data_IF_451431299805
#
_entry.id   IF_451431299805
#
_cell.length_a   1.000
_cell.length_b   1.000
_cell.length_c   1.000
_cell.angle_alpha   90.00
_cell.angle_beta   90.00
_cell.angle_gamma   90.00
#
_symmetry.space_group_name_H-M   'P 1'
#
loop_
_entity.id
_entity.type
_entity.pdbx_description
1 polymer ?
#
# COMPACT_ATOMS: atom_id res chain seq x y z
N UNK A 1 12.20 -7.83 20.92
CA UNK A 1 11.39 -8.08 19.70
C UNK A 1 11.41 -7.06 18.70
N UNK A 2 11.70 -7.12 17.61
CA UNK A 2 12.33 -5.65 16.45
C UNK A 2 10.48 -5.45 15.78
N UNK A 3 9.86 -3.99 16.19
CA UNK A 3 8.69 -4.06 15.27
C UNK A 3 8.18 -4.53 14.45
N UNK A 4 7.19 -5.13 13.93
CA UNK A 4 7.02 -5.61 12.27
C UNK A 4 6.68 -4.47 11.53
N UNK A 5 7.08 -4.74 10.16
CA UNK A 5 7.22 -3.43 9.19
C UNK A 5 6.12 -4.29 7.82
N UNK A 6 5.54 -3.37 7.68
CA UNK A 6 4.27 -3.70 6.45
C UNK A 6 4.00 -2.51 5.31
N UNK A 7 4.62 -2.90 4.01
CA UNK A 7 4.37 -2.15 2.94
C UNK A 7 3.11 -1.88 2.36
N UNK A 8 2.22 -0.85 2.74
CA UNK A 8 0.77 -0.72 1.87
C UNK A 8 0.89 -0.52 0.30
N UNK A 9 0.34 -0.91 0.00
CA UNK A 9 0.66 -0.82 -1.60
C UNK A 9 -0.97 -0.59 -2.18
N UNK A 10 -0.79 0.72 -3.47
CA UNK A 10 -2.53 1.26 -3.80
C UNK A 10 -2.34 1.85 -4.70
N UNK A 11 -2.99 2.19 -5.55
CA UNK A 11 -3.12 3.63 -6.50
C UNK A 11 -3.55 4.28 -5.66
N UNK A 12 -3.42 5.92 -6.14
CA UNK A 12 -3.60 7.12 -5.75
C UNK A 12 -5.61 7.08 -5.53
N UNK A 13 -5.51 7.06 -4.34
CA UNK A 13 -7.24 7.30 -4.08
C UNK A 13 -7.93 5.68 -3.72
N UNK A 14 -7.09 5.06 -3.75
CA UNK A 14 -7.07 3.50 -3.29
C UNK A 14 -8.11 3.31 -1.13
N UNK A 15 -7.29 4.55 -0.58
CA UNK A 15 -7.83 4.56 0.76
C UNK A 15 -6.71 3.95 1.65
N UNK A 16 -5.74 4.13 1.16
CA UNK A 16 -4.20 3.34 1.64
C UNK A 16 -4.31 4.41 3.13
N UNK A 17 -3.91 5.48 3.59
CA UNK A 17 -3.69 6.52 4.60
C UNK A 17 -5.34 6.49 5.71
N UNK A 18 -6.54 6.27 4.80
CA UNK A 18 -7.13 6.54 5.91
C UNK A 18 -7.33 4.97 6.15
N UNK A 19 -7.29 4.15 5.85
CA UNK A 19 -7.19 2.72 6.07
C UNK A 19 -6.20 2.58 7.49
N UNK A 20 -4.94 3.42 7.09
CA UNK A 20 -3.93 3.43 7.85
C UNK A 20 -4.48 3.71 9.37
N UNK A 21 -4.83 5.20 9.40
CA UNK A 21 -5.38 6.05 9.90
C UNK A 21 -6.60 5.35 11.17
N UNK A 22 -7.67 5.13 10.41
CA UNK A 22 -8.45 4.10 11.12
C UNK A 22 -8.19 2.88 11.56
N UNK A 23 -7.08 2.25 11.18
CA UNK A 23 -6.83 0.65 11.99
C UNK A 23 -6.28 0.45 13.35
N UNK A 24 -5.33 1.95 13.90
CA UNK A 24 -4.20 2.38 15.00
C UNK A 24 -4.31 3.60 14.89
N UNK A 25 -4.28 3.94 16.31
CA UNK A 25 -3.84 4.77 16.60
C UNK A 25 -2.49 5.30 16.60
N UNK A 26 -1.97 5.41 15.29
CA UNK A 26 -0.42 5.65 14.63
C UNK A 26 -0.41 6.94 14.81
N UNK A 27 1.04 7.31 14.65
CA UNK A 27 2.23 8.42 14.82
C UNK A 27 2.23 8.42 13.08
N UNK A 28 2.00 9.71 12.30
CA UNK A 28 2.66 9.90 11.33
C UNK A 28 4.58 10.44 11.72
N UNK A 29 5.10 9.68 11.54
CA UNK A 29 7.16 9.97 11.76
C UNK A 29 7.42 10.59 10.07
N UNK A 30 7.86 11.57 9.98
CA UNK A 30 8.54 12.42 8.77
C UNK A 30 10.06 11.34 9.07
N UNK A 31 10.01 10.37 7.94
CA UNK A 31 11.23 9.41 8.10
C UNK A 31 12.59 10.63 7.66
N UNK A 32 13.19 10.66 8.12
CA UNK A 32 14.73 11.21 7.88
C UNK A 32 15.48 10.24 7.49
N UNK A 33 15.09 9.77 6.75
CA UNK A 33 15.85 9.34 4.96
C UNK A 33 16.94 9.82 4.96
N UNK A 34 17.70 9.27 4.23
CA UNK A 34 19.44 9.78 4.54
C UNK A 34 18.99 11.06 3.62
N UNK A 35 20.07 11.70 3.27
CA UNK A 35 20.35 12.97 2.40
C UNK A 35 19.94 12.80 1.20
N UNK A 36 20.19 11.51 0.39
CA UNK A 36 19.76 11.52 -0.95
C UNK A 36 18.36 11.55 -1.46
N UNK A 37 17.48 10.94 0.19
CA UNK A 37 15.97 10.75 0.31
C UNK A 37 15.44 11.99 0.00
N UNK A 38 16.28 13.29 0.79
CA UNK A 38 16.01 14.48 1.39
C UNK A 38 15.36 15.10 0.26
N UNK A 39 16.11 15.11 -1.33
CA UNK A 39 15.66 15.94 -2.39
C UNK A 39 14.46 15.38 -3.22
N UNK A 40 13.84 14.09 -2.55
CA UNK A 40 12.83 13.11 -3.73
C UNK A 40 11.55 13.08 -2.26
N UNK A 41 12.01 13.30 -0.73
CA UNK A 41 10.34 13.50 0.15
C UNK A 41 10.33 15.09 0.07
N UNK A 42 10.72 15.75 -0.42
CA UNK A 42 10.30 16.99 -0.44
C UNK A 42 8.97 17.01 -1.15
N UNK A 43 8.11 16.04 -1.77
CA UNK A 43 7.08 15.63 -2.22
C UNK A 43 6.39 15.25 -1.60
N UNK A 44 6.42 14.67 -0.29
CA UNK A 44 5.72 13.41 0.59
C UNK A 44 5.33 12.11 -0.35
N UNK A 45 5.87 11.90 -0.68
CA UNK A 45 5.72 10.31 -1.51
C UNK A 45 5.85 9.05 -0.45
N UNK A 46 6.31 8.94 0.88
CA UNK A 46 6.75 7.99 1.43
C UNK A 46 6.03 8.37 2.55
N UNK A 47 4.78 8.24 3.10
CA UNK A 47 5.00 8.06 4.62
C UNK A 47 4.76 6.97 5.25
N UNK A 48 5.49 7.04 6.61
CA UNK A 48 5.74 6.20 7.32
C UNK A 48 4.89 6.40 9.08
N UNK A 49 3.81 4.85 9.16
CA UNK A 49 3.65 5.48 10.24
C UNK A 49 3.64 4.55 11.20
N UNK A 50 4.26 5.09 12.78
CA UNK A 50 4.54 4.32 13.64
C UNK A 50 3.03 3.79 15.39
N UNK A 51 3.21 2.94 14.70
CA UNK A 51 1.43 2.01 15.62
C UNK A 51 2.29 1.77 16.55
N UNK A 52 1.31 0.85 17.74
CA UNK A 52 1.74 0.04 18.83
C UNK A 52 2.53 -1.28 18.85
N UNK A 53 2.11 -1.77 17.82
CA UNK A 53 2.12 -2.96 17.28
C UNK A 53 3.15 -3.11 16.33
N UNK A 54 3.20 -2.26 14.87
CA UNK A 54 3.49 -2.42 13.90
C UNK A 54 3.81 -0.46 13.46
N UNK A 55 4.64 -0.85 12.12
CA UNK A 55 5.28 0.27 11.43
C UNK A 55 4.65 -0.15 10.23
N UNK A 56 4.03 1.01 9.74
CA UNK A 56 3.26 0.53 7.91
C UNK A 56 4.03 2.06 7.04
N UNK A 57 4.36 1.55 5.94
CA UNK A 57 4.93 2.31 5.12
C UNK A 57 4.41 2.73 4.02
N UNK A 58 3.91 3.73 3.66
CA UNK A 58 2.57 4.31 2.91
C UNK A 58 3.34 5.31 1.50
N UNK A 59 3.85 4.63 0.61
CA UNK A 59 4.18 5.00 -0.53
C UNK A 59 3.08 5.63 -0.90
N UNK A 60 3.16 6.74 -2.03
CA UNK A 60 2.13 7.32 -2.75
C UNK A 60 1.70 6.47 -3.96
N UNK A 61 0.51 6.58 -4.31
CA UNK A 61 0.02 5.64 -5.33
C UNK A 61 0.86 5.92 -6.55
N UNK A 62 1.30 7.21 -6.95
CA UNK A 62 1.95 7.66 -7.74
C UNK A 62 3.20 6.37 -8.40
N UNK A 63 4.15 6.09 -7.29
CA UNK A 63 5.25 5.19 -7.25
C UNK A 63 4.98 4.31 -7.65
N UNK A 64 3.29 3.65 -7.69
CA UNK A 64 3.01 2.45 -8.41
C UNK A 64 2.79 2.75 -9.34
N UNK A 65 2.02 3.53 -10.11
CA UNK A 65 1.38 3.46 -11.15
C UNK A 65 2.37 4.02 -12.63
N UNK A 66 3.47 4.61 -11.96
CA UNK A 66 4.68 4.61 -13.07
C UNK A 66 4.22 3.92 -14.93
N UNK A 67 3.54 5.35 -15.37
CA UNK A 67 2.87 5.17 -16.45
C UNK A 67 4.24 5.81 -17.80
N UNK A 68 4.05 5.02 -18.31
CA UNK A 68 5.22 5.34 -19.57
C UNK A 68 6.68 5.97 -19.11
N UNK A 69 7.79 5.43 -18.33
CA UNK A 69 8.68 6.50 -18.10
C UNK A 69 9.53 7.12 -18.80
N UNK A 70 9.70 6.07 -19.77
CA UNK A 70 10.51 6.70 -21.04
C UNK A 70 10.20 8.18 -21.37
N UNK A 71 8.45 8.65 -21.50
CA UNK A 71 8.02 9.58 -22.21
C UNK A 71 8.13 10.41 -20.74
N UNK A 72 8.11 10.10 -19.93
CA UNK A 72 7.51 11.35 -18.78
C UNK A 72 8.90 11.26 -17.20
N UNK A 73 9.26 12.42 -17.43
CA UNK A 73 10.38 12.43 -16.36
C UNK A 73 9.87 12.70 -15.10
N UNK A 74 8.62 12.68 -14.91
CA UNK A 74 8.09 12.36 -13.27
C UNK A 74 8.05 11.19 -13.44
N UNK A 75 7.08 10.33 -14.31
CA UNK A 75 7.29 8.84 -14.07
C UNK A 75 8.61 7.87 -13.55
N UNK A 76 9.93 9.05 -14.22
CA UNK A 76 11.47 8.07 -13.91
C UNK A 76 11.84 8.36 -12.67
N UNK A 77 11.47 9.56 -12.19
CA UNK A 77 11.32 9.91 -10.83
C UNK A 77 10.68 9.32 -9.80
N UNK A 78 9.47 8.75 -9.91
CA UNK A 78 8.45 7.69 -9.43
C UNK A 78 9.33 6.53 -9.07
N UNK A 79 9.65 5.92 -10.51
CA UNK A 79 10.43 4.63 -10.84
C UNK A 79 11.52 4.58 -9.96
N UNK A 80 12.18 5.77 -9.80
CA UNK A 80 13.66 5.35 -9.52
C UNK A 80 13.31 5.74 -7.69
N UNK A 81 12.65 6.22 -7.39
CA UNK A 81 12.16 6.71 -5.62
C UNK A 81 11.60 5.06 -5.19
N UNK A 82 10.61 4.35 -6.25
CA UNK A 82 10.51 3.01 -5.69
C UNK A 82 11.56 1.79 -5.63
N UNK A 83 11.98 2.09 -6.63
CA UNK A 83 13.45 0.59 -6.94
C UNK A 83 14.34 1.20 -5.12
N UNK A 84 14.83 2.56 -5.36
CA UNK A 84 15.58 3.24 -3.77
C UNK A 84 15.16 3.03 -2.63
N UNK A 85 13.52 2.95 -2.14
CA UNK A 85 13.17 2.83 -1.49
C UNK A 85 13.17 0.90 -1.18
N UNK A 86 12.72 0.43 -1.78
CA UNK A 86 13.25 -1.57 -1.77
C UNK A 86 14.38 -1.70 -1.39
N UNK A 87 15.80 -0.76 -2.25
CA UNK A 87 16.43 -1.70 -2.03
C UNK A 87 17.20 -1.09 -0.08
N UNK A 88 16.73 0.36 0.16
CA UNK A 88 16.72 1.10 1.09
C UNK A 88 16.70 -0.10 2.40
N UNK A 89 15.32 -0.93 2.16
CA UNK A 89 14.55 -1.58 2.75
C UNK A 89 15.74 -2.75 3.26
N UNK A 90 15.94 -3.61 2.05
CA UNK A 90 16.75 -4.44 1.97
C UNK A 90 18.52 -4.04 2.67
N UNK A 91 19.09 -3.25 2.91
CA UNK A 91 20.11 -2.68 3.18
C UNK A 91 20.33 -2.40 4.70
N UNK A 92 19.06 -2.14 4.68
CA UNK A 92 19.22 -1.37 6.75
C UNK A 92 18.06 -2.26 7.65
N UNK A 93 17.26 -3.56 6.82
CA UNK A 93 16.52 -4.15 7.26
C UNK A 93 17.26 -5.51 6.91
N UNK A 94 18.29 -5.81 7.08
CA UNK A 94 18.94 -7.08 6.01
C UNK A 94 18.91 -8.72 6.70
N UNK A 95 18.04 -8.52 8.12
CA UNK A 95 17.75 -9.98 8.58
C UNK A 95 15.82 -9.81 8.20
N UNK A 96 15.11 -8.58 8.01
CA UNK A 96 13.90 -8.92 8.17
C UNK A 96 12.83 -7.62 7.34
N UNK A 97 13.65 -7.25 5.98
CA UNK A 97 12.90 -5.89 5.59
C UNK A 97 11.81 -5.98 5.71
N UNK A 98 10.70 -6.48 5.29
CA UNK A 98 9.70 -6.72 5.51
C UNK A 98 9.17 -8.10 6.37
N UNK A 99 7.53 -8.04 6.85
CA UNK A 99 6.97 -8.46 7.64
C UNK A 99 5.92 -9.07 6.91
N UNK A 100 5.42 -8.42 5.58
CA UNK A 100 4.41 -8.58 5.21
C UNK A 100 3.80 -7.12 4.26
N UNK A 101 2.82 -7.47 3.05
CA UNK A 101 2.20 -6.53 1.65
C UNK A 101 0.69 -6.56 2.36
N UNK A 102 0.41 -4.96 2.29
CA UNK A 102 -0.76 -4.96 2.69
C UNK A 102 -1.19 -4.38 0.85
N UNK A 103 -1.94 -4.51 0.69
CA UNK A 103 -2.60 -4.74 -0.96
C UNK A 103 -4.12 -4.11 -0.88
N UNK A 104 -4.46 -2.77 -0.74
CA UNK A 104 -5.69 -1.68 -1.01
C UNK A 104 -6.32 -1.88 -2.19
N UNK A 105 -7.34 -2.44 -2.74
CA UNK A 105 -8.13 -2.20 -3.57
C UNK A 105 -9.21 -1.25 -3.31
N UNK A 106 -9.22 -0.80 -4.11
CA UNK A 106 -10.97 0.20 -4.09
C UNK A 106 -12.01 -0.55 -4.59
N UNK A 107 -12.98 -0.99 -4.03
CA UNK A 107 -14.01 -1.84 -4.45
C UNK A 107 -14.86 -0.87 -5.02
N UNK A 108 -15.03 0.62 -4.78
CA UNK A 108 -15.70 1.51 -5.90
C UNK A 108 -15.70 1.59 -7.41
N UNK A 109 -14.50 1.58 -7.36
CA UNK A 109 -13.43 1.88 -8.62
C UNK A 109 -13.49 0.78 -9.20
N UNK A 110 -13.48 -0.53 -8.83
CA UNK A 110 -12.97 -2.30 -9.44
C UNK A 110 -14.84 -2.86 -9.64
N UNK A 111 -15.92 -2.04 -9.17
CA UNK A 111 -17.20 -2.28 -9.67
C UNK A 111 -17.88 -1.49 -10.51
N UNK A 112 -16.97 -0.37 -11.19
CA UNK A 112 -17.79 0.34 -12.20
C UNK A 112 -16.20 -0.15 -13.24
N UNK A 113 -15.08 -0.40 -13.38
CA UNK A 113 -14.01 -0.03 -14.14
C UNK A 113 -14.30 -1.32 -15.23
N UNK A 114 -13.81 -0.97 -16.46
CA UNK A 114 -14.20 -2.14 -17.37
C UNK A 114 -13.24 -3.22 -17.42
N UNK A 115 -13.47 -4.33 -18.15
CA UNK A 115 -12.24 -5.40 -18.14
C UNK A 115 -10.88 -5.14 -18.67
N UNK A 116 -10.98 -4.81 -19.08
CA UNK A 116 -9.62 -4.15 -19.48
C UNK A 116 -8.64 -3.51 -18.57
N UNK A 117 -9.32 -2.63 -17.95
CA UNK A 117 -8.79 -1.73 -16.74
C UNK A 117 -8.55 -2.70 -15.85
N UNK A 118 -9.26 -3.43 -15.61
CA UNK A 118 -9.38 -4.43 -14.07
C UNK A 118 -8.34 -5.56 -14.55
N UNK A 119 -7.74 -6.02 -16.02
CA UNK A 119 -7.39 -6.91 -16.40
C UNK A 119 -5.21 -5.76 -16.02
N UNK A 120 -5.27 -4.38 -17.00
CA UNK A 120 -4.18 -3.65 -16.77
C UNK A 120 -3.86 -3.12 -14.85
N UNK A 121 -4.72 -3.29 -14.23
CA UNK A 121 -5.02 -2.69 -12.75
C UNK A 121 -3.79 -3.99 -11.90
N UNK A 122 -4.67 -5.20 -12.58
CA UNK A 122 -3.97 -6.72 -11.82
C UNK A 122 -2.78 -6.93 -12.45
N UNK A 123 -2.42 -6.45 -13.62
CA UNK A 123 -0.83 -6.69 -14.28
C UNK A 123 0.35 -5.83 -13.69
N UNK A 124 -0.24 -4.66 -13.38
CA UNK A 124 0.52 -3.87 -12.91
C UNK A 124 0.91 -3.82 -11.26
N UNK A 125 -0.32 -4.20 -10.94
CA UNK A 125 -0.08 -5.15 -9.17
C UNK A 125 0.84 -5.88 -8.82
N UNK A 126 0.43 -6.78 -9.90
CA UNK A 126 1.69 -7.90 -10.09
C UNK A 126 3.13 -7.34 -10.20
N UNK A 127 3.33 -6.91 -11.26
CA UNK A 127 4.61 -6.55 -11.57
C UNK A 127 5.33 -5.53 -10.35
N UNK A 128 4.40 -4.91 -9.35
CA UNK A 128 4.92 -4.09 -8.26
C UNK A 128 5.59 -5.23 -7.48
N UNK A 129 4.55 -6.32 -6.87
CA UNK A 129 4.69 -7.48 -6.06
C UNK A 129 6.13 -8.57 -6.37
N UNK A 130 6.18 -8.32 -7.86
CA UNK A 130 7.06 -9.30 -7.87
C UNK A 130 8.39 -8.32 -7.70
N UNK A 131 8.36 -6.83 -7.90
CA UNK A 131 9.95 -6.02 -7.55
C UNK A 131 10.13 -6.58 -6.40
N UNK A 132 9.32 -6.27 -5.57
CA UNK A 132 9.25 -6.11 -3.80
C UNK A 132 10.07 -7.88 -3.81
N UNK A 133 9.16 -8.96 -4.21
CA UNK A 133 9.83 -9.98 -3.88
C UNK A 133 11.20 -10.58 -4.22
N UNK A 134 11.45 -9.82 -5.33
CA UNK A 134 12.71 -9.79 -6.26
C UNK A 134 13.88 -9.21 -5.42
N UNK A 135 13.22 -8.00 -5.23
CA UNK A 135 14.53 -7.34 -4.24
C UNK A 135 14.78 -7.48 -2.60
N UNK A 136 13.54 -8.44 -2.18
CA UNK A 136 13.53 -8.95 -0.62
C UNK A 136 14.36 -9.84 -0.66
N UNK A 137 14.63 -10.60 -1.80
CA UNK A 137 14.88 -12.36 -2.06
C UNK A 137 14.08 -13.14 -1.08
N UNK A 138 12.62 -12.79 -0.70
CA UNK A 138 11.69 -14.00 0.23
C UNK A 138 10.27 -13.61 -0.27
N UNK A 139 9.64 -14.40 0.17
CA UNK A 139 7.98 -14.64 0.05
C UNK A 139 7.42 -14.15 0.99
N UNK A 140 7.00 -12.70 1.34
CA UNK A 140 6.49 -12.13 2.12
C UNK A 140 4.55 -12.43 2.15
N UNK A 141 3.97 -12.58 3.11
CA UNK A 141 2.70 -12.92 2.93
C UNK A 141 1.80 -11.40 2.50
N UNK A 142 0.57 -11.48 2.00
CA UNK A 142 0.46 -10.83 0.80
C UNK A 142 -0.93 -10.92 1.74
N UNK A 143 -1.47 -9.68 2.45
CA UNK A 143 -2.84 -9.08 2.69
C UNK A 143 -3.53 -8.70 1.95
N UNK A 144 -5.01 -8.74 1.14
CA UNK A 144 -5.53 -7.95 0.32
C UNK A 144 -7.24 -7.53 1.35
N UNK A 145 -6.43 -5.81 0.89
CA UNK A 145 -7.92 -5.23 1.84
C UNK A 145 -8.92 -4.40 0.97
N UNK A 146 -9.95 -4.89 0.86
CA UNK A 146 -11.01 -4.11 -0.30
C UNK A 146 -11.35 -3.19 1.14
N UNK A 147 -11.57 -1.53 0.13
CA UNK A 147 -11.64 -0.17 1.05
C UNK A 147 -13.02 0.08 -0.21
N UNK A 148 -13.68 1.05 0.41
CA UNK A 148 -14.81 1.83 -0.09
C UNK A 148 -15.76 0.99 -0.29
N UNK A 149 -16.34 0.04 0.84
CA UNK A 149 -17.76 -1.47 0.64
C UNK A 149 -18.61 -0.27 0.84
N UNK A 150 -19.30 0.99 1.44
CA UNK A 150 -19.86 1.57 1.94
C UNK A 150 -20.62 2.38 0.52
N UNK A 151 -19.25 2.15 -0.69
CA UNK A 151 -19.56 3.18 -1.53
C UNK A 151 -20.77 2.34 -2.53
N UNK A 152 -20.45 1.26 -2.13
CA UNK A 152 -21.42 -0.11 -3.13
C UNK A 152 -22.73 0.02 -3.07
N UNK A 153 -23.59 -0.13 -4.10
CA UNK A 153 -24.86 -0.14 -4.11
C UNK A 153 -25.60 -1.24 -3.26
N UNK A 154 -26.05 -0.50 -2.23
CA UNK A 154 -26.68 -1.56 -1.00
C UNK A 154 -25.99 -2.62 0.13
N UNK A 155 -24.95 -1.79 0.20
CA UNK A 155 -23.84 -1.82 1.38
C UNK A 155 -24.51 -1.68 2.60
N UNK A 156 -25.31 -0.76 2.40
CA UNK A 156 -25.60 0.21 3.99
C UNK A 156 -26.88 -0.88 4.08
N UNK A 157 -27.92 -0.94 3.44
CA UNK A 157 -28.68 -1.54 3.40
C UNK A 157 -28.18 -3.35 4.12
N UNK A 158 -27.50 -4.21 3.99
CA UNK A 158 -26.45 -5.18 4.14
C UNK A 158 -26.18 -5.03 5.76
N UNK A 159 -25.43 -4.27 5.65
CA UNK A 159 -24.37 -3.81 7.07
C UNK A 159 -25.85 -3.40 8.13
N UNK A 160 -26.78 -2.48 7.73
CA UNK A 160 -27.69 -2.09 8.73
C UNK A 160 -28.65 -3.71 9.39
N UNK A 161 -28.48 -4.91 8.29
CA UNK A 161 -29.32 -6.28 8.98
C UNK A 161 -28.25 -6.83 9.85
N UNK A 162 -26.71 -6.29 9.83
CA UNK A 162 -25.89 -7.17 10.70
C UNK A 162 -26.17 -6.72 12.26
N UNK A 163 -26.13 -8.04 12.72
CA UNK A 163 -26.01 -7.84 14.67
C UNK A 163 -24.72 -6.77 15.08
N UNK A 164 -24.46 -6.42 16.32
CA UNK A 164 -22.98 -6.43 16.97
C UNK A 164 -21.87 -6.62 16.50
N UNK A 165 -22.36 -7.91 16.62
CA UNK A 165 -21.28 -9.15 16.58
C UNK A 165 -20.62 -9.25 15.83
N UNK A 166 -21.95 -9.18 14.58
CA UNK A 166 -21.52 -9.51 12.99
C UNK A 166 -20.45 -8.38 12.09
N UNK A 167 -21.14 -7.08 12.95
CA UNK A 167 -20.53 -6.11 12.35
C UNK A 167 -18.87 -5.61 12.67
N UNK A 168 -18.76 -6.37 14.03
CA UNK A 168 -17.79 -5.97 14.81
C UNK A 168 -16.63 -7.50 14.29
N UNK A 169 -16.97 -8.27 13.36
CA UNK A 169 -16.27 -9.36 13.17
C UNK A 169 -15.44 -8.97 12.08
N UNK A 170 -13.93 -9.38 11.65
CA UNK A 170 -13.52 -9.16 10.76
C UNK A 170 -14.27 -9.75 9.67
N UNK A 171 -14.61 -9.40 8.22
CA UNK A 171 -14.84 -10.01 7.17
C UNK A 171 -13.49 -10.34 6.32
N UNK A 172 -13.29 -11.63 6.45
CA UNK A 172 -11.76 -12.27 5.39
C UNK A 172 -11.82 -13.69 5.38
N UNK A 173 -11.36 -14.20 4.25
CA UNK A 173 -10.65 -15.66 4.43
C UNK A 173 -9.45 -15.32 4.10
N UNK A 174 -8.62 -16.64 4.51
CA UNK A 174 -7.32 -16.86 5.06
C UNK A 174 -6.81 -18.12 3.58
#
# INVERSE_FOLDING_TARGET
YAMPWYLVLGLPGSGKSSLIHRATPANKLNPRLDTELRDVAQDQLIDCWLGEQAVMLDPAGELLSQSEPELDPQARKHERLWLHLLNWLNEHRRRQPLNGLVLTVDLAWLSHASVAERKAYAQLMRSRLQEVSATMNTRLPLYVTFTKLDMLRGFDVVYEQLDKEARDAVLGVT
#
